data_IF_389103444987
#
_entry.id   IF_389103444987
#
_cell.length_a   1.000
_cell.length_b   1.000
_cell.length_c   1.000
_cell.angle_alpha   90.00
_cell.angle_beta   90.00
_cell.angle_gamma   90.00
#
_symmetry.space_group_name_H-M   'P 1'
#
loop_
_entity.id
_entity.type
_entity.pdbx_description
1 polymer ?
#
# COMPACT_ATOMS: atom_id res chain seq x y z
N UNK A 1 16.20 -13.02 0.53
CA UNK A 1 14.67 -13.14 0.83
C UNK A 1 14.37 -13.06 2.37
N UNK A 2 13.34 -12.78 2.81
CA UNK A 2 12.77 -13.27 4.04
C UNK A 2 12.43 -14.52 4.17
N UNK A 3 12.50 -15.33 5.28
CA UNK A 3 11.69 -16.87 5.65
C UNK A 3 10.31 -16.78 5.52
N UNK A 4 10.04 -17.85 5.24
CA UNK A 4 8.15 -18.08 5.54
C UNK A 4 7.64 -17.76 6.73
N UNK A 5 8.33 -17.86 7.98
CA UNK A 5 8.42 -17.61 9.01
C UNK A 5 8.29 -16.51 9.73
N UNK A 6 9.34 -15.26 8.77
CA UNK A 6 9.36 -13.73 8.85
C UNK A 6 8.41 -13.26 7.68
N UNK A 7 7.79 -13.62 7.15
CA UNK A 7 6.99 -12.92 6.54
C UNK A 7 5.68 -13.50 7.17
N UNK A 8 5.11 -14.35 7.60
CA UNK A 8 3.76 -14.49 8.40
C UNK A 8 4.02 -13.68 9.62
N UNK A 9 5.26 -13.89 10.38
CA UNK A 9 5.07 -12.51 11.19
C UNK A 9 4.58 -11.07 10.85
N UNK A 10 5.27 -10.98 9.51
CA UNK A 10 5.37 -9.32 9.12
C UNK A 10 3.40 -8.97 9.05
N UNK A 11 2.77 -10.31 8.05
CA UNK A 11 1.70 -10.12 8.01
C UNK A 11 0.59 -10.08 9.13
N UNK A 12 0.86 -10.80 9.89
CA UNK A 12 0.05 -10.87 11.48
C UNK A 12 0.53 -9.61 12.23
N UNK A 13 1.66 -8.99 12.66
CA UNK A 13 2.11 -7.32 12.75
C UNK A 13 1.27 -6.04 11.96
N UNK A 14 1.33 -6.42 10.67
CA UNK A 14 0.42 -5.44 9.51
C UNK A 14 -0.89 -5.05 9.91
N UNK A 15 -1.17 -6.62 9.96
CA UNK A 15 -3.02 -6.74 9.82
C UNK A 15 -3.62 -6.18 11.51
N UNK A 16 -2.95 -6.24 12.37
CA UNK A 16 -3.28 -5.56 13.86
C UNK A 16 -3.98 -4.58 13.25
N UNK A 17 -3.68 -3.62 12.18
CA UNK A 17 -3.78 -2.18 12.14
C UNK A 17 -4.24 -2.18 10.40
N UNK A 18 -3.91 -2.27 9.70
CA UNK A 18 -4.04 -2.26 8.04
C UNK A 18 -3.95 -3.92 7.76
N UNK A 19 -4.55 -3.14 5.99
CA UNK A 19 -5.05 -4.53 5.08
C UNK A 19 -4.13 -4.78 4.68
N UNK A 20 -4.23 -6.45 4.33
CA UNK A 20 -3.10 -6.89 3.90
C UNK A 20 -4.58 -8.25 2.79
N UNK A 21 -4.33 -7.71 1.30
CA UNK A 21 -5.30 -8.45 0.63
C UNK A 21 -4.34 -9.04 -0.49
N UNK A 22 -4.62 -10.19 -1.01
CA UNK A 22 -4.16 -11.09 -1.51
C UNK A 22 -5.15 -11.88 -2.89
N UNK A 23 -5.20 -11.78 -4.24
CA UNK A 23 -5.83 -11.98 -5.74
C UNK A 23 -5.25 -13.20 -5.82
N UNK A 24 -5.96 -14.39 -5.19
CA UNK A 24 -5.94 -15.90 -5.90
C UNK A 24 -7.03 -16.18 -6.70
N UNK A 25 -6.50 -17.03 -7.21
CA UNK A 25 -7.27 -17.92 -9.19
C UNK A 25 -6.48 -19.39 -8.99
N UNK A 26 -7.60 -20.49 -8.94
CA UNK A 26 -7.29 -21.80 -9.06
C UNK A 26 -6.02 -22.32 -7.60
N UNK A 27 -6.68 -21.88 -6.30
CA UNK A 27 -5.56 -21.89 -5.36
C UNK A 27 -4.33 -21.53 -5.35
N UNK A 28 -4.00 -20.53 -6.40
CA UNK A 28 -2.62 -19.85 -6.78
C UNK A 28 -2.82 -18.50 -6.21
N UNK A 29 -1.46 -17.62 -5.54
CA UNK A 29 -1.93 -16.07 -5.29
C UNK A 29 -1.04 -15.98 -5.83
N UNK A 30 -1.72 -14.71 -6.88
CA UNK A 30 -1.26 -14.11 -8.43
C UNK A 30 -0.54 -12.87 -7.53
N UNK A 31 -1.29 -12.13 -6.31
CA UNK A 31 -0.50 -10.85 -6.24
C UNK A 31 -1.25 -10.91 -4.68
N UNK A 32 -0.38 -9.41 -4.31
CA UNK A 32 -0.83 -8.95 -3.24
C UNK A 32 -0.81 -7.62 -2.93
N UNK A 33 -1.57 -7.26 -1.84
CA UNK A 33 -1.61 -5.71 -1.74
C UNK A 33 -1.57 -5.57 0.02
N UNK A 34 -0.88 -4.24 0.48
CA UNK A 34 -0.63 -3.65 1.73
C UNK A 34 -1.07 -2.70 2.17
N UNK A 35 -1.46 -1.99 3.11
CA UNK A 35 -1.11 -1.00 4.20
C UNK A 35 -0.02 -0.89 5.14
N UNK A 36 0.56 -0.16 5.26
CA UNK A 36 2.04 0.16 6.07
C UNK A 36 1.96 1.24 6.97
N UNK A 37 2.39 1.07 7.83
CA UNK A 37 3.01 2.79 8.15
C UNK A 37 4.16 3.55 7.63
N UNK A 38 4.31 4.92 6.97
CA UNK A 38 5.16 5.49 6.24
C UNK A 38 6.51 6.24 7.30
N UNK A 39 6.09 6.59 8.46
CA UNK A 39 6.60 7.09 9.25
C UNK A 39 5.93 6.43 10.92
N UNK A 40 6.93 6.52 11.74
CA UNK A 40 6.71 5.57 13.34
C UNK A 40 6.14 6.95 14.22
N UNK A 41 6.43 8.10 14.10
CA UNK A 41 6.11 9.05 14.32
C UNK A 41 4.60 9.31 15.36
N UNK A 42 3.61 9.24 16.24
CA UNK A 42 2.47 9.53 16.31
C UNK A 42 1.85 10.28 15.62
N UNK A 43 2.78 11.77 15.03
CA UNK A 43 2.24 12.62 14.55
C UNK A 43 1.65 12.23 12.97
N UNK A 44 2.15 10.82 12.25
CA UNK A 44 2.05 10.48 11.44
C UNK A 44 0.87 9.68 10.97
N UNK A 45 -0.19 9.29 12.03
CA UNK A 45 -0.63 8.00 12.17
C UNK A 45 -1.97 8.23 11.05
N UNK A 46 -2.36 9.59 10.63
CA UNK A 46 -3.10 9.66 9.46
C UNK A 46 -2.53 9.39 8.02
N UNK A 47 -1.60 9.21 8.10
CA UNK A 47 -0.90 9.21 6.80
C UNK A 47 -0.27 7.31 6.03
N UNK A 48 -0.59 6.60 5.30
CA UNK A 48 -0.43 5.34 5.07
C UNK A 48 0.48 5.42 3.73
N UNK A 49 1.58 4.39 4.04
CA UNK A 49 2.23 3.88 2.13
C UNK A 49 1.68 2.93 1.87
N UNK A 50 1.03 2.42 0.94
CA UNK A 50 0.98 1.38 0.20
C UNK A 50 1.93 0.38 -0.54
N UNK A 51 2.21 -0.76 -0.94
CA UNK A 51 2.41 -2.04 -1.23
C UNK A 51 2.08 -3.05 -2.04
N UNK A 52 2.33 -2.73 -3.05
CA UNK A 52 1.73 -3.77 -4.23
C UNK A 52 2.64 -5.17 -4.85
N UNK A 53 2.59 -5.91 -4.87
CA UNK A 53 3.29 -7.09 -5.99
C UNK A 53 2.77 -7.89 -6.57
N UNK A 54 2.82 -8.09 -7.43
CA UNK A 54 1.95 -9.08 -8.49
C UNK A 54 3.31 -9.94 -9.29
N UNK A 55 2.94 -11.54 -9.24
CA UNK A 55 3.44 -12.51 -9.94
C UNK A 55 3.43 -12.43 -10.95
N UNK A 56 5.14 -12.27 -12.15
CA UNK A 56 5.83 -12.25 -13.03
C UNK A 56 4.87 -12.74 -14.08
N UNK A 57 3.84 -14.38 -13.52
CA UNK A 57 3.63 -14.43 -14.51
C UNK A 57 2.29 -13.97 -14.82
N UNK A 58 1.42 -13.03 -13.91
CA UNK A 58 0.36 -12.65 -13.75
C UNK A 58 0.15 -11.10 -13.74
N UNK A 59 1.27 -10.54 -14.51
CA UNK A 59 1.60 -9.43 -15.00
C UNK A 59 0.37 -8.89 -16.04
N UNK A 60 0.18 -7.58 -16.31
CA UNK A 60 -0.49 -6.87 -17.53
C UNK A 60 -2.12 -7.39 -17.42
N UNK A 61 -2.79 -8.20 -16.62
CA UNK A 61 -3.73 -9.30 -16.56
C UNK A 61 -5.03 -7.78 -15.44
N UNK A 62 -4.46 -6.66 -14.81
CA UNK A 62 -5.27 -5.90 -14.36
C UNK A 62 -5.65 -6.01 -12.67
N UNK A 63 -4.65 -7.25 -12.22
CA UNK A 63 -4.45 -7.97 -10.97
C UNK A 63 -4.00 -6.53 -9.85
N UNK A 64 -3.45 -5.87 -10.40
CA UNK A 64 -2.77 -4.67 -9.54
C UNK A 64 -3.40 -3.51 -9.36
N UNK A 65 -4.53 -3.21 -9.88
CA UNK A 65 -5.39 -2.13 -10.57
C UNK A 65 -6.43 -2.67 -9.43
N UNK A 66 -6.88 -3.54 -9.55
CA UNK A 66 -7.78 -4.06 -8.58
C UNK A 66 -7.59 -4.13 -7.18
N UNK A 67 -6.29 -5.07 -6.85
CA UNK A 67 -5.80 -4.63 -5.51
C UNK A 67 -5.73 -3.22 -4.79
N UNK A 68 -5.40 -2.49 -5.93
CA UNK A 68 -4.99 -0.89 -5.72
C UNK A 68 -6.48 -0.16 -4.94
N UNK A 69 -7.13 -0.46 -5.95
CA UNK A 69 -8.32 0.42 -5.81
C UNK A 69 -9.21 -0.51 -4.41
N UNK A 70 -9.49 -1.64 -4.17
CA UNK A 70 -9.67 -1.93 -3.02
C UNK A 70 -9.16 -1.80 -1.76
N UNK A 71 -8.01 -1.62 -2.00
CA UNK A 71 -6.94 -1.51 -0.84
C UNK A 71 -7.09 0.59 -0.31
N UNK A 72 -7.29 1.19 -1.33
CA UNK A 72 -7.35 2.71 -1.46
C UNK A 72 -8.95 2.54 -0.68
N UNK A 73 -9.89 2.10 -1.21
CA UNK A 73 -11.54 2.06 -0.70
C UNK A 73 -11.02 1.85 0.88
N UNK A 74 -10.83 0.65 1.27
CA UNK A 74 -10.43 0.25 2.81
C UNK A 74 -9.63 1.26 3.65
N UNK A 75 -8.69 1.89 3.20
CA UNK A 75 -8.20 2.37 3.87
C UNK A 75 -9.01 4.32 4.00
N UNK A 76 -9.47 4.53 2.73
CA UNK A 76 -10.52 5.56 3.18
C UNK A 76 -10.94 5.79 4.45
N UNK A 77 -12.00 4.14 4.20
CA UNK A 77 -12.92 3.83 5.36
C UNK A 77 -12.09 3.63 7.13
N UNK A 78 -11.15 3.53 6.85
CA UNK A 78 -10.35 3.09 8.27
C UNK A 78 -10.04 4.87 8.90
N UNK A 79 -9.99 5.50 7.86
CA UNK A 79 -9.84 7.31 8.02
C UNK A 79 -8.45 7.86 8.01
N UNK A 80 -7.67 6.91 7.47
CA UNK A 80 -6.29 7.76 6.78
C UNK A 80 -6.79 8.84 5.50
N UNK A 81 -5.60 9.91 5.44
CA UNK A 81 -6.06 11.18 5.26
C UNK A 81 -5.04 11.17 4.04
N UNK A 82 -4.06 10.88 4.12
CA UNK A 82 -2.96 10.53 2.54
C UNK A 82 -2.64 9.26 2.61
N UNK A 83 -2.50 8.69 1.28
CA UNK A 83 -1.83 7.10 1.24
C UNK A 83 -0.44 8.21 0.17
N UNK A 84 0.62 7.27 0.59
CA UNK A 84 2.26 7.60 -0.20
C UNK A 84 2.43 5.48 -1.13
N UNK A 85 2.39 6.07 -2.37
CA UNK A 85 3.62 5.04 -2.73
C UNK A 85 4.70 5.42 -3.16
N UNK A 86 5.66 4.43 -2.38
CA UNK A 86 7.57 4.68 -3.04
C UNK A 86 7.57 3.77 -4.24
N UNK A 87 7.93 4.31 -5.19
CA UNK A 87 8.34 3.35 -6.51
C UNK A 87 9.76 3.65 -7.10
N UNK A 88 9.52 2.66 -7.19
CA UNK A 88 11.30 2.53 -7.90
C UNK A 88 11.40 3.27 -9.24
N UNK A 89 11.95 4.18 -9.67
CA UNK A 89 12.66 4.86 -10.73
C UNK A 89 12.75 3.29 -12.40
N UNK A 90 12.01 3.98 -13.08
CA UNK A 90 11.45 3.65 -13.93
C UNK A 90 10.62 2.24 -14.59
N UNK A 91 9.90 1.98 -12.99
CA UNK A 91 8.91 1.00 -13.09
C UNK A 91 7.21 2.19 -13.21
N UNK A 92 7.46 2.33 -14.63
CA UNK A 92 6.31 2.79 -15.81
C UNK A 92 5.13 2.41 -15.64
N UNK A 93 4.78 1.11 -15.47
CA UNK A 93 3.75 0.14 -15.16
C UNK A 93 3.10 0.82 -13.56
N UNK A 94 3.87 0.92 -12.80
CA UNK A 94 2.95 1.02 -11.45
C UNK A 94 2.72 2.78 -11.01
N UNK A 95 4.14 3.71 -12.29
CA UNK A 95 3.33 4.94 -11.92
C UNK A 95 2.35 5.66 -12.67
N UNK A 96 1.94 4.62 -13.94
CA UNK A 96 0.83 4.92 -15.05
C UNK A 96 -0.47 4.64 -13.84
N UNK A 97 -0.26 3.52 -13.44
CA UNK A 97 -1.31 2.94 -12.53
C UNK A 97 -1.92 3.46 -11.30
N UNK A 98 -0.83 4.07 -10.46
CA UNK A 98 -1.30 5.24 -9.37
C UNK A 98 -1.71 6.49 -10.00
N UNK A 99 -1.42 7.23 -10.92
CA UNK A 99 -1.72 8.44 -11.61
C UNK A 99 -2.90 8.33 -12.12
N UNK A 100 -3.24 6.95 -12.50
CA UNK A 100 -4.94 6.54 -12.85
C UNK A 100 -6.06 6.62 -11.61
N UNK A 101 -5.29 6.29 -10.06
CA UNK A 101 -5.96 5.96 -9.61
C UNK A 101 -5.97 7.11 -8.89
N UNK A 102 -5.50 8.68 -9.34
CA UNK A 102 -5.44 10.04 -8.84
C UNK A 102 -4.06 10.55 -7.77
N UNK A 103 -3.07 9.37 -7.75
CA UNK A 103 -2.18 9.82 -7.37
C UNK A 103 -1.48 11.08 -8.00
N UNK A 104 -0.36 11.95 -7.54
CA UNK A 104 0.45 12.56 -8.37
C UNK A 104 1.75 12.32 -7.60
N UNK A 105 2.81 12.77 -8.24
CA UNK A 105 3.99 12.69 -8.01
C UNK A 105 4.63 14.14 -6.65
N UNK A 106 5.28 13.80 -5.82
CA UNK A 106 5.51 14.49 -4.69
C UNK A 106 6.86 14.78 -4.30
N UNK A 107 7.71 13.74 -4.75
CA UNK A 107 9.26 13.58 -4.35
C UNK A 107 9.84 12.81 -5.11
N UNK A 108 10.97 12.93 -5.10
CA UNK A 108 12.35 12.27 -6.27
C UNK A 108 13.59 11.69 -5.39
N UNK A 109 13.89 10.53 -4.88
CA UNK A 109 15.54 10.37 -4.03
C UNK A 109 16.12 9.57 -5.09
N UNK A 110 16.93 9.88 -5.61
CA UNK A 110 18.12 9.92 -6.72
C UNK A 110 18.65 8.44 -6.21
N UNK A 111 19.32 8.07 -4.86
CA UNK A 111 19.73 6.91 -4.60
C UNK A 111 18.77 6.62 -3.29
N UNK A 112 18.64 6.20 -3.61
CA UNK A 112 17.65 5.38 -2.42
C UNK A 112 17.66 4.06 -2.03
N UNK A 113 17.99 3.03 -3.32
CA UNK A 113 17.62 1.79 -2.79
C UNK A 113 18.87 1.02 -3.44
N UNK A 114 19.78 0.23 -3.38
CA UNK A 114 20.85 -0.75 -3.60
C UNK A 114 20.25 -2.40 -3.68
N UNK A 115 20.19 -2.70 -5.04
CA UNK A 115 19.82 -3.90 -5.30
C UNK A 115 20.54 -4.69 -6.78
N UNK A 116 20.63 -5.27 -6.56
CA UNK A 116 21.58 -6.10 -8.10
C UNK A 116 22.55 -5.15 -8.63
N UNK A 117 23.40 -5.09 -7.29
CA UNK A 117 24.74 -4.08 -7.99
C UNK A 117 24.66 -2.86 -8.14
N UNK A 118 23.78 -1.95 -8.14
CA UNK A 118 22.70 -1.01 -8.57
C UNK A 118 22.29 -0.30 -7.53
N UNK A 119 22.68 1.49 -7.50
CA UNK A 119 21.68 2.26 -6.66
C UNK A 119 20.18 2.85 -7.34
N UNK A 120 19.97 2.59 -6.83
CA UNK A 120 17.99 3.04 -7.89
C UNK A 120 17.71 4.43 -6.98
N UNK A 121 17.04 5.06 -8.12
CA UNK A 121 15.98 6.12 -7.34
C UNK A 121 14.55 5.67 -6.99
N UNK A 122 13.93 6.53 -6.13
CA UNK A 122 12.83 5.95 -5.62
C UNK A 122 11.38 7.34 -5.73
N UNK A 123 10.62 7.28 -6.67
CA UNK A 123 9.33 8.20 -6.68
C UNK A 123 8.85 8.01 -5.75
N UNK A 124 7.91 9.19 -5.05
CA UNK A 124 7.24 9.15 -4.18
C UNK A 124 5.91 9.75 -4.51
N UNK A 125 5.13 9.23 -4.57
CA UNK A 125 3.74 9.78 -4.89
C UNK A 125 2.94 9.73 -3.85
N UNK A 126 1.65 10.55 -3.67
CA UNK A 126 0.51 10.76 -3.06
C UNK A 126 -0.50 10.78 -3.61
N UNK A 127 -1.77 10.81 -2.30
CA UNK A 127 -3.16 10.69 -2.95
C UNK A 127 -3.80 11.11 -1.80
N UNK A 128 -4.53 11.83 -1.58
CA UNK A 128 -5.76 12.13 -0.53
C UNK A 128 -6.73 11.46 -0.61
N UNK A 129 -6.62 10.86 0.15
CA UNK A 129 -8.31 10.08 0.42
C UNK A 129 -9.19 10.36 1.41
N UNK A 130 -9.07 11.36 2.39
CA UNK A 130 -10.22 11.94 3.40
C UNK A 130 -9.67 13.53 3.44
N UNK A 131 -11.24 14.01 3.95
CA UNK A 131 -10.44 15.52 4.31
C UNK A 131 -9.63 16.04 5.18
N UNK A 132 -8.95 17.24 5.60
CA UNK A 132 -8.18 17.28 6.42
C UNK A 132 -9.00 18.18 7.99
N UNK A 133 -9.51 17.58 8.50
CA UNK A 133 -10.08 17.87 9.82
C UNK A 133 -8.98 18.78 10.82
N UNK A 134 -9.35 19.72 11.08
CA UNK A 134 -8.51 20.32 12.62
C UNK A 134 -8.54 19.29 13.75
N UNK A 135 -9.60 18.89 13.95
CA UNK A 135 -9.41 17.54 14.61
C UNK A 135 -9.47 16.11 14.21
N UNK A 136 -8.79 15.20 13.59
CA UNK A 136 -9.00 14.14 12.91
C UNK A 136 -9.94 13.27 13.93
N UNK A 137 -10.58 11.92 13.51
CA UNK A 137 -10.95 10.96 14.16
C UNK A 137 -9.81 10.11 14.15
N UNK A 138 -9.75 9.27 15.36
CA UNK A 138 -9.08 7.90 15.63
C UNK A 138 -9.17 6.85 14.04
N UNK A 139 -7.73 6.51 13.96
CA UNK A 139 -7.95 5.63 12.76
C UNK A 139 -8.71 4.18 13.25
N UNK A 140 -9.45 4.06 12.40
CA UNK A 140 -10.28 2.70 12.52
C UNK A 140 -9.70 1.55 12.01
N UNK A 141 -8.66 0.48 13.36
CA UNK A 141 -7.65 -0.52 12.99
C UNK A 141 -8.69 -1.79 11.81
N UNK A 142 -7.85 -2.42 10.79
CA UNK A 142 -9.03 -3.30 10.07
C UNK A 142 -9.85 -4.36 10.07
N UNK A 143 -9.17 -5.24 11.70
CA UNK A 143 -9.70 -5.99 12.14
C UNK A 143 -11.48 -5.46 12.36
N UNK A 144 -11.40 -4.11 13.12
CA UNK A 144 -12.49 -3.37 13.83
C UNK A 144 -13.29 -2.96 12.49
N UNK A 145 -13.21 -2.74 11.52
CA UNK A 145 -13.90 -1.86 10.36
C UNK A 145 -14.19 -3.84 9.48
N UNK A 146 -13.77 -4.55 9.86
CA UNK A 146 -14.44 -5.77 9.34
C UNK A 146 -15.75 -6.23 9.97
N UNK A 147 -15.61 -6.22 11.18
CA UNK A 147 -16.69 -6.71 12.36
C UNK A 147 -18.03 -5.70 11.94
N UNK A 148 -17.94 -4.20 11.92
CA UNK A 148 -18.83 -3.13 11.64
C UNK A 148 -19.55 -3.55 10.37
N UNK A 149 -19.06 -4.19 9.63
CA UNK A 149 -19.77 -4.55 8.25
C UNK A 149 -20.57 -5.61 8.17
N UNK A 150 -20.57 -6.52 9.52
CA UNK A 150 -21.55 -7.58 9.82
C UNK A 150 -22.65 -7.57 10.74
N UNK A 151 -22.85 -6.00 11.29
CA UNK A 151 -24.06 -5.78 11.91
C UNK A 151 -24.91 -4.87 11.19
#
# INVERSE_FOLDING_TARGET
>A
MPSAAEFRSRIEEINKKYPWLVYEESGKILGYAYGGPLYSRAAYQWTVEDSIYISPNAKHRGIGALLLEKLLSLLQKQGFRVCYSLIVEGNVPSIKMHEKYGFSECGFAANSGYKHGAWHGVITMEKQLNEFSPEPAPIIPFPELLISHFE
#
